data_IF_639738032712
#
_entry.id   IF_639738032712
#
_cell.length_a   1.000
_cell.length_b   1.000
_cell.length_c   1.000
_cell.angle_alpha   90.00
_cell.angle_beta   90.00
_cell.angle_gamma   90.00
#
_symmetry.space_group_name_H-M   'P 1'
#
loop_
_entity.id
_entity.type
_entity.pdbx_description
1 polymer ?
#
# COMPACT_ATOMS: atom_id res chain seq x y z
N UNK A 1 0.70 6.80 4.48
CA UNK A 1 0.25 5.33 4.91
C UNK A 1 0.71 4.52 6.20
N UNK A 2 0.32 3.93 6.87
CA UNK A 2 1.08 3.64 8.48
C UNK A 2 0.96 2.17 8.34
N UNK A 3 1.84 1.23 9.23
CA UNK A 3 1.71 -0.20 9.14
C UNK A 3 0.79 -0.05 10.02
N UNK A 4 0.03 -1.14 10.29
CA UNK A 4 -1.23 -1.23 11.58
C UNK A 4 -0.01 -2.81 12.15
N UNK A 5 0.21 -2.22 13.69
CA UNK A 5 0.94 -3.14 14.81
C UNK A 5 0.42 -4.15 14.88
N UNK A 6 0.97 -5.23 15.29
CA UNK A 6 0.43 -6.33 15.75
C UNK A 6 -0.31 -6.13 17.21
N UNK A 7 -1.48 -6.66 17.26
CA UNK A 7 -2.76 -7.12 18.24
C UNK A 7 -3.40 -5.54 18.37
N UNK A 8 -3.14 -4.42 17.23
CA UNK A 8 -4.25 -3.38 17.59
C UNK A 8 -5.70 -3.58 17.25
N UNK A 9 -6.18 -3.15 18.10
CA UNK A 9 -7.70 -3.13 17.98
C UNK A 9 -8.37 -2.33 16.75
N UNK A 10 -9.25 -3.11 16.59
CA UNK A 10 -9.70 -2.08 15.17
C UNK A 10 -11.42 -2.92 15.10
N UNK A 11 -12.46 -1.94 15.12
CA UNK A 11 -13.88 -2.20 14.27
C UNK A 11 -14.06 -2.27 12.85
N UNK A 12 -14.56 -3.42 12.25
CA UNK A 12 -14.92 -3.07 10.87
C UNK A 12 -16.22 -2.67 10.68
N UNK A 13 -16.38 -1.83 9.74
CA UNK A 13 -17.72 -0.90 9.36
C UNK A 13 -18.18 -1.14 8.48
N UNK A 14 -17.45 -1.81 7.40
CA UNK A 14 -17.82 -2.43 6.43
C UNK A 14 -16.37 -2.71 5.38
N UNK A 15 -17.00 -3.85 4.43
CA UNK A 15 -15.89 -4.38 3.73
C UNK A 15 -16.11 -3.71 2.23
N UNK A 16 -14.96 -3.07 1.55
CA UNK A 16 -14.89 -2.54 0.09
C UNK A 16 -14.25 -3.57 -0.62
N UNK A 17 -13.81 -4.31 -0.69
CA UNK A 17 -13.23 -5.30 -1.44
C UNK A 17 -12.59 -6.53 -0.70
N UNK A 18 -11.78 -6.88 -1.57
CA UNK A 18 -10.90 -8.17 -1.48
C UNK A 18 -9.67 -7.48 -0.37
N UNK A 19 -9.34 -7.78 0.67
CA UNK A 19 -8.43 -7.47 1.73
C UNK A 19 -8.26 -5.89 1.94
N UNK A 20 -9.83 -5.03 1.80
CA UNK A 20 -10.14 -3.53 1.74
C UNK A 20 -10.99 -3.25 2.81
N UNK A 21 -11.02 -2.73 3.74
CA UNK A 21 -12.00 -2.89 4.71
C UNK A 21 -12.25 -1.20 5.33
N UNK A 22 -13.51 -0.47 5.43
CA UNK A 22 -13.33 0.47 6.09
C UNK A 22 -13.65 0.58 7.68
N UNK A 23 -12.49 0.85 8.46
CA UNK A 23 -12.61 0.46 9.83
C UNK A 23 -12.88 1.60 10.82
N UNK A 24 -12.75 1.07 11.95
CA UNK A 24 -12.67 2.31 12.77
C UNK A 24 -11.57 1.75 14.17
N UNK A 25 -11.24 3.14 14.63
CA UNK A 25 -9.45 2.97 15.42
C UNK A 25 -10.36 3.88 16.46
N UNK A 26 -10.12 3.34 18.03
CA UNK A 26 -10.12 4.19 18.72
C UNK A 26 -8.57 4.79 19.16
N UNK A 27 -8.82 6.40 19.43
CA UNK A 27 -7.90 6.89 19.62
C UNK A 27 -7.50 6.96 21.13
N UNK A 28 -6.22 6.67 21.31
CA UNK A 28 -5.59 6.57 23.13
C UNK A 28 -6.01 7.96 23.61
N UNK A 29 -6.17 7.67 24.63
CA UNK A 29 -6.05 8.79 25.77
C UNK A 29 -5.05 9.94 25.40
N UNK A 30 -3.38 9.22 25.43
CA UNK A 30 -2.37 9.93 25.23
C UNK A 30 -2.25 10.81 23.78
N UNK A 31 -3.75 10.58 22.61
CA UNK A 31 -3.13 10.81 21.62
C UNK A 31 -4.03 12.26 21.47
N UNK A 32 -4.82 12.35 22.45
CA UNK A 32 -6.21 13.27 22.89
C UNK A 32 -5.41 14.06 23.49
N UNK A 33 -4.71 14.12 24.78
CA UNK A 33 -4.06 15.42 25.47
C UNK A 33 -3.11 16.06 24.11
N UNK A 34 -2.51 15.48 23.38
CA UNK A 34 -1.52 15.90 22.16
C UNK A 34 -1.94 16.98 21.56
N UNK A 35 -3.35 16.24 20.79
CA UNK A 35 -4.38 17.00 19.98
C UNK A 35 -5.92 17.06 20.25
N UNK A 36 -6.06 18.38 21.30
CA UNK A 36 -7.00 18.17 21.71
C UNK A 36 -8.88 18.79 21.13
N UNK A 37 -8.65 18.26 19.34
CA UNK A 37 -9.54 18.84 18.67
C UNK A 37 -9.26 16.81 18.50
N UNK A 38 -9.08 15.95 18.87
CA UNK A 38 -8.90 14.17 18.42
C UNK A 38 -10.15 14.03 18.89
N UNK A 39 -11.08 13.62 18.31
CA UNK A 39 -12.19 12.69 18.72
C UNK A 39 -12.15 11.25 19.76
N UNK A 40 -12.74 10.45 20.03
CA UNK A 40 -12.11 8.96 20.62
C UNK A 40 -11.97 7.98 19.62
N UNK A 41 -12.35 8.42 18.34
CA UNK A 41 -12.92 7.14 17.30
C UNK A 41 -11.90 7.96 15.90
N UNK A 42 -11.43 7.30 15.08
CA UNK A 42 -10.85 7.63 13.88
C UNK A 42 -11.73 6.88 13.00
N UNK A 43 -12.16 6.79 11.94
CA UNK A 43 -12.51 6.29 10.54
C UNK A 43 -11.24 6.13 9.36
N UNK A 44 -10.76 4.87 9.49
CA UNK A 44 -9.26 4.56 8.33
C UNK A 44 -10.02 3.44 7.43
N UNK A 45 -9.49 3.46 6.20
CA UNK A 45 -9.47 2.07 5.49
C UNK A 45 -8.23 1.10 5.78
N UNK A 46 -7.87 -0.14 5.91
CA UNK A 46 -7.61 -0.64 6.24
C UNK A 46 -7.22 -1.90 5.19
N UNK A 47 -6.06 -2.06 4.18
CA UNK A 47 -5.55 -3.13 3.26
C UNK A 47 -4.45 -3.55 3.73
N UNK A 48 -5.40 -4.83 3.68
CA UNK A 48 -4.45 -5.89 3.48
C UNK A 48 -3.32 -6.54 2.41
N UNK A 49 -1.98 -6.54 2.75
CA UNK A 49 -1.17 -6.52 1.71
C UNK A 49 0.15 -7.46 1.61
N UNK A 50 0.39 -8.61 0.90
CA UNK A 50 1.64 -9.09 1.10
C UNK A 50 2.92 -8.58 0.40
N UNK A 51 3.57 -8.09 1.52
CA UNK A 51 5.08 -8.00 1.11
C UNK A 51 6.26 -8.77 1.60
N UNK A 52 6.86 -8.86 0.54
CA UNK A 52 8.43 -10.32 0.69
C UNK A 52 7.42 -11.76 1.13
N UNK A 53 6.84 -12.12 0.68
CA UNK A 53 5.59 -13.33 1.21
C UNK A 53 5.28 -13.16 2.68
N UNK A 54 5.22 -11.93 3.26
CA UNK A 54 4.50 -11.73 4.91
C UNK A 54 3.15 -10.68 4.50
N UNK A 55 2.22 -11.53 5.48
CA UNK A 55 0.87 -10.33 5.32
C UNK A 55 0.71 -9.24 5.62
N UNK A 56 0.68 -8.16 5.60
CA UNK A 56 1.08 -7.00 6.09
C UNK A 56 -0.35 -6.08 6.17
N UNK A 57 -0.91 -5.45 7.41
CA UNK A 57 -1.80 -4.20 7.51
C UNK A 57 -1.31 -3.54 7.24
N UNK A 58 -2.24 -2.21 6.73
CA UNK A 58 -1.36 -1.23 6.02
C UNK A 58 -2.98 -0.25 6.33
N UNK A 59 -3.03 1.16 7.47
CA UNK A 59 -3.84 1.75 7.23
C UNK A 59 -3.73 3.10 6.40
N UNK A 60 -4.72 3.76 5.55
CA UNK A 60 -4.80 4.99 5.35
C UNK A 60 -5.99 6.09 5.44
N UNK A 61 -5.75 6.84 5.82
CA UNK A 61 -7.18 7.99 6.08
C UNK A 61 -7.98 8.37 4.25
N UNK A 62 -7.37 7.53 3.36
CA UNK A 62 -8.13 7.40 2.32
C UNK A 62 -9.41 6.63 1.74
N UNK A 63 -10.35 7.08 2.49
CA UNK A 63 -11.53 6.35 3.22
C UNK A 63 -12.66 6.00 2.02
N UNK A 64 -12.95 7.36 0.79
CA UNK A 64 -13.42 7.18 -0.23
C UNK A 64 -12.89 6.49 -1.46
N UNK A 65 -13.79 5.02 -1.42
CA UNK A 65 -13.55 4.04 -2.47
C UNK A 65 -13.54 3.64 -3.52
N UNK A 66 -14.01 5.35 -4.32
CA UNK A 66 -14.49 5.33 -5.75
C UNK A 66 -13.72 6.50 -6.29
N UNK A 67 -12.46 7.71 -5.21
CA UNK A 67 -11.98 8.60 -5.61
C UNK A 67 -10.64 7.66 -5.05
N UNK A 68 -10.64 6.92 -4.87
CA UNK A 68 -9.21 6.03 -4.55
C UNK A 68 -9.93 4.02 -4.70
N UNK A 69 -9.75 3.73 -5.88
CA UNK A 69 -9.98 2.78 -6.42
C UNK A 69 -9.13 1.28 -5.59
N UNK A 70 -9.37 0.29 -5.45
CA UNK A 70 -8.25 -0.78 -5.02
C UNK A 70 -7.08 -1.10 -5.72
N UNK A 71 -7.52 -0.95 -7.24
CA UNK A 71 -5.96 -1.36 -8.29
C UNK A 71 -5.04 -0.20 -7.97
N UNK A 72 -5.54 1.35 -7.64
CA UNK A 72 -4.86 2.48 -7.69
C UNK A 72 -4.10 2.28 -6.26
N UNK A 73 -4.22 1.74 -5.26
CA UNK A 73 -3.63 1.15 -4.34
C UNK A 73 -2.36 0.03 -3.89
N UNK A 74 -2.69 -0.67 -5.22
CA UNK A 74 -1.86 -2.35 -5.40
C UNK A 74 -0.54 -1.19 -6.23
N UNK A 75 -0.87 -0.31 -7.00
CA UNK A 75 0.38 0.20 -7.44
C UNK A 75 1.35 1.27 -6.67
N UNK A 76 0.81 2.58 -5.35
CA UNK A 76 1.58 2.71 -4.96
C UNK A 76 1.82 2.00 -3.68
N UNK A 77 1.76 0.80 -3.45
CA UNK A 77 2.49 0.22 -3.01
C UNK A 77 4.21 -1.03 -3.07
N UNK A 78 3.96 -1.14 -4.84
CA UNK A 78 4.90 -1.16 -5.73
C UNK A 78 6.08 -0.41 -5.73
N UNK A 79 5.65 1.19 -5.71
CA UNK A 79 6.44 2.44 -6.04
C UNK A 79 7.30 1.87 -4.58
N UNK A 80 7.06 2.11 -3.03
CA UNK A 80 7.30 1.83 -2.29
C UNK A 80 8.43 1.17 -1.84
N UNK A 81 8.90 -0.33 -2.69
CA UNK A 81 9.02 -1.02 -2.39
C UNK A 81 10.44 -1.64 -3.63
N UNK A 82 10.71 -0.44 -4.39
CA UNK A 82 11.86 -1.04 -5.48
C UNK A 82 12.77 0.05 -5.59
N UNK A 83 14.00 0.33 -4.65
CA UNK A 83 14.79 0.50 -5.07
C UNK A 83 15.76 -0.20 -4.99
N UNK A 84 16.06 -1.04 -5.66
CA UNK A 84 17.35 -2.04 -6.01
C UNK A 84 17.36 -1.90 -7.72
N UNK A 85 18.57 -1.67 -8.00
CA UNK A 85 19.24 -2.41 -9.34
C UNK A 85 18.92 -0.93 -10.24
N UNK A 86 19.89 0.24 -10.71
CA UNK A 86 20.13 0.51 -12.23
C UNK A 86 20.39 -0.99 -12.83
N UNK A 87 20.09 -1.44 -13.19
CA UNK A 87 20.76 -2.80 -14.24
C UNK A 87 20.94 -1.37 -15.68
N UNK A 88 22.62 -1.45 -15.37
CA UNK A 88 23.13 -0.95 -16.61
C UNK A 88 22.78 -1.64 -17.85
N UNK A 89 22.57 -1.51 -18.61
CA UNK A 89 22.15 -0.84 -20.45
C UNK A 89 23.09 -1.67 -20.73
N UNK A 90 23.57 -2.93 -20.79
CA UNK A 90 24.34 -3.59 -21.62
C UNK A 90 23.96 -3.90 -23.03
N UNK A 91 24.08 -3.19 -24.05
CA UNK A 91 24.34 -3.26 -25.28
C UNK A 91 25.59 -4.09 -25.73
N UNK A 92 24.64 -5.40 -25.90
CA UNK A 92 25.51 -6.10 -26.41
C UNK A 92 24.86 -6.65 -27.97
N UNK A 93 25.76 -5.47 -28.82
CA UNK A 93 25.53 -5.81 -30.30
C UNK A 93 25.69 -6.34 -30.87
N UNK A 94 25.35 -7.84 -30.86
CA UNK A 94 26.06 -8.57 -31.86
C UNK A 94 25.82 -8.67 -33.15
N UNK A 95 26.73 -8.26 -34.01
CA UNK A 95 26.86 -8.60 -35.83
C UNK A 95 25.47 -10.00 -36.30
N UNK A 96 25.22 -9.54 -37.10
CA UNK A 96 24.41 -10.31 -38.21
C UNK A 96 24.08 -9.54 -39.34
N UNK A 97 25.17 -10.13 -40.36
CA UNK A 97 24.76 -9.44 -41.62
C UNK A 97 25.30 -10.56 -42.33
N UNK A 98 24.37 -11.51 -42.13
CA UNK A 98 24.20 -12.57 -43.63
C UNK A 98 23.69 -12.23 -44.70
N UNK A 99 24.27 -12.05 -45.95
CA UNK A 99 23.47 -12.19 -47.15
C UNK A 99 24.43 -12.45 -48.39
N UNK A 100 24.17 -14.10 -48.91
CA UNK A 100 24.78 -14.21 -49.98
C UNK A 100 23.64 -14.11 -51.55
N UNK A 101 24.80 -13.22 -52.37
CA UNK A 101 24.98 -14.14 -53.51
C UNK A 101 23.25 -13.25 -54.39
N UNK A 102 23.99 -12.24 -55.40
CA UNK A 102 24.09 -12.69 -56.59
C UNK A 102 25.00 -11.67 -57.52
#
# INVERSE_FOLDING_TARGET
MIPLRKGAQYEELRKLGKGDHLVKLKTSPQARKKWPGLGNEVTARLLTVTRKGKVCHLLTSMTDAMRFPEEKWRIVQSSLGNRTGIQGDKTDNATEQADAEK
#
